data_IF_373316491154
#
_entry.id   IF_373316491154
#
_cell.length_a   1.000
_cell.length_b   1.000
_cell.length_c   1.000
_cell.angle_alpha   90.00
_cell.angle_beta   90.00
_cell.angle_gamma   90.00
#
_symmetry.space_group_name_H-M   'P 1'
#
loop_
_entity.id
_entity.type
_entity.pdbx_description
1 polymer ?
#
# COMPACT_ATOMS: atom_id res chain seq x y z
N UNK A 1 -12.97 -1.51 -2.88
CA UNK A 1 -13.23 -0.93 -3.91
C UNK A 1 -13.12 -1.70 -5.14
N UNK A 2 -13.50 -0.64 -6.42
CA UNK A 2 -13.48 -1.80 -7.54
C UNK A 2 -12.29 -0.67 -8.43
N UNK A 3 -11.62 -1.23 -9.82
CA UNK A 3 -11.08 -0.34 -10.12
C UNK A 3 -11.52 0.01 -11.69
N UNK A 4 -11.84 0.87 -12.04
CA UNK A 4 -12.42 1.58 -12.92
C UNK A 4 -12.22 0.79 -14.49
N UNK A 5 -10.71 1.25 -14.58
CA UNK A 5 -10.44 0.68 -15.97
C UNK A 5 -10.66 -1.23 -16.30
N UNK A 6 -10.35 -1.73 -14.82
CA UNK A 6 -10.33 -3.62 -15.07
C UNK A 6 -11.83 -4.10 -14.72
N UNK A 7 -12.33 -3.03 -13.53
CA UNK A 7 -13.61 -3.77 -12.95
C UNK A 7 -12.87 -5.03 -11.90
N UNK A 8 -11.97 -5.38 -11.59
CA UNK A 8 -11.57 -5.95 -10.67
C UNK A 8 -11.37 -5.29 -9.56
N UNK A 9 -12.46 -6.37 -8.24
CA UNK A 9 -12.28 -6.00 -7.03
C UNK A 9 -11.09 -5.81 -6.36
N UNK A 10 -11.00 -4.34 -5.62
CA UNK A 10 -9.27 -4.09 -5.06
C UNK A 10 -9.91 -3.55 -3.21
N UNK A 11 -8.83 -4.43 -2.84
CA UNK A 11 -8.72 -3.81 -1.04
C UNK A 11 -7.27 -2.50 -1.56
N UNK A 12 -7.75 -1.35 -0.68
CA UNK A 12 -7.21 -0.46 -1.09
C UNK A 12 -6.79 0.11 1.09
N UNK A 13 -5.94 0.11 1.44
CA UNK A 13 -5.35 0.38 2.52
C UNK A 13 -4.77 1.63 2.78
N UNK A 14 -5.37 2.55 3.23
CA UNK A 14 -5.29 3.81 3.43
C UNK A 14 -4.27 3.73 4.56
N UNK A 15 -3.18 4.70 5.01
CA UNK A 15 -2.87 4.74 5.50
C UNK A 15 -2.06 7.03 6.21
N UNK A 16 -2.28 7.43 6.84
CA UNK A 16 -2.54 8.69 7.08
C UNK A 16 -1.08 9.24 7.36
N UNK A 17 -0.80 10.22 6.40
CA UNK A 17 0.78 10.50 6.76
C UNK A 17 1.22 11.19 8.10
N UNK A 18 0.05 11.68 8.57
CA UNK A 18 0.19 12.12 10.01
C UNK A 18 0.40 11.07 10.91
N UNK A 19 0.09 9.68 10.89
CA UNK A 19 0.75 8.35 11.48
C UNK A 19 1.39 7.91 11.19
N UNK A 20 1.78 8.39 9.48
CA UNK A 20 3.40 8.11 9.51
C UNK A 20 4.35 8.51 9.70
N UNK A 21 4.10 9.79 9.98
CA UNK A 21 5.25 10.97 10.45
C UNK A 21 5.23 10.86 11.68
N UNK A 22 4.55 10.09 12.80
CA UNK A 22 4.05 9.47 13.92
C UNK A 22 5.91 9.30 14.49
N UNK A 23 6.06 8.63 14.04
CA UNK A 23 7.81 8.12 13.87
C UNK A 23 8.87 7.82 12.99
N UNK A 24 10.19 7.80 13.30
CA UNK A 24 11.01 7.02 11.88
C UNK A 24 10.77 5.49 11.66
N UNK A 25 9.99 4.95 13.07
CA UNK A 25 9.88 3.72 13.49
C UNK A 25 8.51 3.67 12.07
N UNK A 26 7.35 3.88 12.17
CA UNK A 26 6.11 3.60 11.43
C UNK A 26 6.80 3.75 10.35
N UNK A 27 7.26 5.05 10.04
CA UNK A 27 7.71 5.00 8.54
C UNK A 27 8.67 4.11 8.25
N UNK A 28 9.97 3.56 8.58
CA UNK A 28 10.19 2.08 7.99
C UNK A 28 9.45 0.95 7.77
N UNK A 29 8.37 0.40 8.87
CA UNK A 29 7.67 -0.55 8.72
C UNK A 29 6.84 -0.19 7.56
N UNK A 30 6.18 0.55 7.30
CA UNK A 30 5.83 0.75 5.84
C UNK A 30 6.36 0.47 5.18
N UNK A 31 7.89 1.37 4.74
CA UNK A 31 8.44 1.40 3.50
C UNK A 31 8.93 0.07 3.75
N UNK A 32 9.20 -0.92 4.40
CA UNK A 32 9.18 -2.42 4.43
C UNK A 32 8.75 -3.38 3.94
N UNK A 33 7.69 -3.50 4.74
CA UNK A 33 5.57 -3.74 3.73
C UNK A 33 5.48 -3.67 2.23
N UNK A 34 5.85 -2.40 1.64
CA UNK A 34 5.64 -2.03 0.20
C UNK A 34 6.58 -3.32 -0.03
N UNK A 35 7.54 -2.81 0.07
CA UNK A 35 8.99 -3.14 -0.26
C UNK A 35 9.31 -4.67 -0.85
N UNK A 36 8.91 -5.32 0.58
CA UNK A 36 8.37 -6.92 0.40
C UNK A 36 7.77 -7.21 -0.63
N UNK A 37 6.74 -6.95 -0.28
CA UNK A 37 5.04 -6.77 -1.13
C UNK A 37 5.38 -6.78 -2.69
N UNK A 38 6.22 -6.03 -3.09
CA UNK A 38 6.77 -5.42 -4.36
C UNK A 38 7.51 -6.66 -5.06
N UNK A 39 8.52 -7.43 -4.05
CA UNK A 39 9.19 -8.99 -4.70
C UNK A 39 8.29 -9.89 -5.13
N UNK A 40 7.18 -10.36 -4.67
CA UNK A 40 6.34 -11.59 -4.35
C UNK A 40 5.00 -11.19 -5.76
N UNK A 41 5.34 -11.78 -6.46
CA UNK A 41 4.47 -12.40 -7.28
C UNK A 41 4.33 -14.27 -7.29
N UNK A 42 3.08 -14.25 -6.80
CA UNK A 42 2.66 -15.78 -7.19
C UNK A 42 1.32 -15.98 -5.72
N UNK A 43 0.57 -17.34 -6.83
CA UNK A 43 -0.97 -17.86 -6.66
C UNK A 43 -1.17 -18.01 -5.68
N UNK A 44 -0.79 -17.74 -4.31
CA UNK A 44 -0.55 -17.86 -2.82
C UNK A 44 -0.04 -16.92 -1.50
N UNK A 45 0.49 -15.96 -2.49
CA UNK A 45 0.69 -14.59 -1.71
C UNK A 45 0.16 -13.32 -2.05
N UNK A 46 -0.53 -12.37 -1.01
CA UNK A 46 -1.16 -11.29 -1.59
C UNK A 46 -0.07 -10.26 -2.22
N UNK A 47 -0.67 -9.88 -3.54
CA UNK A 47 -0.24 -9.07 -4.44
C UNK A 47 -0.45 -7.83 -4.34
N UNK A 48 0.58 -6.88 -4.25
CA UNK A 48 0.66 -5.42 -4.13
C UNK A 48 0.09 -5.03 -5.55
N UNK A 49 -0.88 -4.24 -5.88
CA UNK A 49 -1.06 -3.74 -7.36
C UNK A 49 -0.23 -2.31 -7.47
N UNK A 50 -0.50 -1.60 -6.70
CA UNK A 50 -0.11 -0.43 -6.99
C UNK A 50 0.25 0.53 -5.57
N UNK A 51 0.89 1.83 -5.81
CA UNK A 51 0.69 2.72 -4.55
C UNK A 51 0.65 3.79 -5.07
N UNK A 52 -0.61 4.59 -4.28
CA UNK A 52 -0.60 5.80 -4.37
C UNK A 52 -0.17 7.01 -3.26
N UNK A 53 0.44 7.72 -3.88
CA UNK A 53 0.67 8.90 -2.65
C UNK A 53 0.10 10.46 -2.85
N UNK A 54 -0.95 10.38 -1.63
CA UNK A 54 -1.25 11.54 -1.49
C UNK A 54 -1.08 13.20 -0.80
N UNK A 55 -1.32 14.16 -1.05
CA UNK A 55 -1.33 15.02 -0.11
C UNK A 55 -1.23 14.43 1.80
N UNK A 56 -2.37 13.53 1.50
CA UNK A 56 -2.67 13.53 3.54
C UNK A 56 -2.45 12.04 3.44
N UNK A 57 -2.43 11.37 2.99
CA UNK A 57 -2.21 9.56 3.03
C UNK A 57 -1.69 8.97 2.06
N UNK A 58 -0.72 7.79 2.31
CA UNK A 58 -0.42 6.43 1.25
C UNK A 58 -1.93 5.91 1.01
N UNK A 59 -1.78 5.47 -0.48
CA UNK A 59 -2.90 3.98 -0.60
C UNK A 59 -2.07 3.22 -1.66
N UNK A 60 -2.04 1.55 -0.21
CA UNK A 60 -1.36 0.33 -0.54
C UNK A 60 -2.47 -0.62 -0.89
#
# INVERSE_FOLDING_TARGET
AKHRLTGSFVAIKIIPKVRLLASRQVVDRVRREINIMRMFRHPHIIQLYDVVDSPDAIHI
#
